data_IF_457893624903
#
_entry.id   IF_457893624903
#
_cell.length_a   1.000
_cell.length_b   1.000
_cell.length_c   1.000
_cell.angle_alpha   90.00
_cell.angle_beta   90.00
_cell.angle_gamma   90.00
#
_symmetry.space_group_name_H-M   'P 1'
#
loop_
_entity.id
_entity.type
_entity.pdbx_description
1 polymer ?
#
# COMPACT_ATOMS: atom_id res chain seq x y z
N UNK A 1 26.03 -2.47 1.50
CA UNK A 1 25.09 -1.92 0.23
C UNK A 1 24.04 -2.17 -0.67
N UNK A 2 24.20 -3.40 -1.36
CA UNK A 2 22.95 -3.73 -2.11
C UNK A 2 21.24 -3.90 -0.71
N UNK A 3 21.72 -4.47 0.21
CA UNK A 3 20.30 -4.61 1.35
C UNK A 3 19.69 -2.61 1.73
N UNK A 4 20.57 -2.03 1.91
CA UNK A 4 20.29 -0.42 1.98
C UNK A 4 19.51 -0.17 0.87
N UNK A 5 20.02 -0.08 -0.26
CA UNK A 5 19.26 0.16 -1.43
C UNK A 5 17.86 -0.16 -1.69
N UNK A 6 17.88 -1.92 -1.05
CA UNK A 6 16.54 -2.42 -1.42
C UNK A 6 15.87 -1.92 -0.38
N UNK A 7 15.74 -1.62 0.69
CA UNK A 7 15.69 -1.11 1.44
C UNK A 7 14.75 0.17 1.15
N UNK A 8 15.53 1.36 0.59
CA UNK A 8 14.99 2.31 0.73
C UNK A 8 14.18 2.43 -0.73
N UNK A 9 14.11 1.81 -1.87
CA UNK A 9 13.43 1.57 -3.18
C UNK A 9 11.93 1.49 -2.35
N UNK A 10 11.96 -0.15 -1.51
CA UNK A 10 10.67 -0.77 -0.91
C UNK A 10 10.34 0.40 -0.13
N UNK A 11 10.81 1.21 0.47
CA UNK A 11 9.98 1.90 1.07
C UNK A 11 9.73 3.60 0.40
N UNK A 12 10.39 3.92 -0.81
CA UNK A 12 9.85 4.38 -1.39
C UNK A 12 8.26 4.03 -2.30
N UNK A 13 8.42 2.23 -2.25
CA UNK A 13 7.34 2.26 -3.54
C UNK A 13 5.97 2.30 -2.10
N UNK A 14 6.63 1.88 -1.02
CA UNK A 14 5.49 1.14 0.00
C UNK A 14 4.74 3.02 0.30
N UNK A 15 5.38 4.05 0.57
CA UNK A 15 5.14 5.36 0.42
C UNK A 15 4.55 5.72 -0.58
N UNK A 16 4.67 5.86 -1.72
CA UNK A 16 4.07 5.97 -2.76
C UNK A 16 2.79 5.00 -3.04
N UNK A 17 2.37 4.11 -3.02
CA UNK A 17 1.38 3.37 -2.90
C UNK A 17 0.52 4.29 -1.86
N UNK A 18 0.75 4.83 -0.35
CA UNK A 18 -0.32 5.15 0.12
C UNK A 18 -0.54 6.27 -0.32
N UNK A 19 0.13 7.06 -0.60
CA UNK A 19 0.01 8.47 -1.73
C UNK A 19 -0.76 8.12 -2.52
N UNK A 20 -0.65 7.23 -3.98
CA UNK A 20 -1.09 7.32 -4.74
C UNK A 20 -2.59 6.52 -4.29
N UNK A 21 -3.22 6.04 -3.54
CA UNK A 21 -4.21 5.81 -3.08
C UNK A 21 -5.36 6.61 -2.50
N UNK A 22 -4.76 7.34 -1.53
CA UNK A 22 -5.59 8.46 -0.89
C UNK A 22 -5.68 9.65 -2.26
N UNK A 23 -4.66 9.70 -3.23
CA UNK A 23 -4.85 10.88 -4.12
C UNK A 23 -5.83 10.85 -4.88
N UNK A 24 -6.21 9.38 -5.43
CA UNK A 24 -6.99 8.62 -6.09
C UNK A 24 -8.61 9.25 -5.11
N UNK A 25 -8.41 8.51 -4.25
CA UNK A 25 -9.46 8.59 -3.23
C UNK A 25 -10.44 10.39 -3.12
N UNK A 26 -9.34 11.34 -2.81
CA UNK A 26 -9.29 12.35 -2.33
C UNK A 26 -9.63 13.45 -3.33
N UNK A 27 -11.03 14.91 -3.25
CA UNK A 27 -11.68 15.92 -3.90
C UNK A 27 -10.12 16.32 -4.34
N UNK A 28 -10.72 16.65 -5.69
CA UNK A 28 -9.55 17.71 -6.44
C UNK A 28 -9.11 18.68 -5.44
N UNK A 29 -8.23 19.17 -5.30
CA UNK A 29 -6.94 19.68 -4.20
C UNK A 29 -6.96 19.21 -3.00
N UNK A 30 -7.19 18.69 -2.59
CA UNK A 30 -6.57 17.72 -1.27
C UNK A 30 -5.39 18.01 -1.39
N UNK A 31 -4.59 18.00 -0.08
CA UNK A 31 -3.68 17.93 0.09
C UNK A 31 -2.98 16.35 0.12
N UNK A 32 -1.97 15.86 -0.07
CA UNK A 32 -1.43 14.69 -0.33
C UNK A 32 -1.52 14.22 1.50
N UNK A 33 -2.29 12.88 1.75
CA UNK A 33 -2.26 12.33 2.88
C UNK A 33 -1.91 10.59 2.86
N UNK A 34 -0.70 11.00 4.08
CA UNK A 34 -0.29 9.47 4.56
C UNK A 34 -0.79 8.19 5.04
N UNK A 35 -1.99 8.61 5.33
CA UNK A 35 -2.83 7.73 6.19
C UNK A 35 -2.97 6.25 5.64
N UNK A 36 -2.58 5.42 6.78
CA UNK A 36 -2.52 4.14 5.73
C UNK A 36 -3.74 3.55 6.34
N UNK A 37 -4.56 4.07 6.81
CA UNK A 37 -6.47 3.43 7.84
C UNK A 37 -6.83 3.52 6.60
N UNK A 38 -7.09 4.74 6.48
CA UNK A 38 -7.79 5.19 5.09
C UNK A 38 -7.02 4.85 3.81
N UNK A 39 -6.32 4.65 3.87
CA UNK A 39 -5.78 4.07 2.12
C UNK A 39 -6.02 2.34 2.16
N UNK A 40 -6.10 1.96 3.77
CA UNK A 40 -6.55 0.57 3.10
C UNK A 40 -7.93 0.27 3.76
N UNK A 41 -8.87 1.10 4.18
CA UNK A 41 -10.23 0.85 4.11
C UNK A 41 -10.68 1.65 2.36
N UNK A 42 -10.11 2.71 1.93
CA UNK A 42 -10.26 2.86 0.57
C UNK A 42 -9.89 1.74 -0.79
N UNK A 43 -9.12 1.22 -0.19
CA UNK A 43 -8.91 0.03 -0.93
C UNK A 43 -9.55 -1.35 -0.90
N UNK A 44 -10.02 -1.20 0.51
CA UNK A 44 -11.05 -2.96 0.43
C UNK A 44 -12.46 -2.53 0.21
N UNK A 45 -13.01 -1.34 0.28
CA UNK A 45 -13.86 -0.61 -0.64
C UNK A 45 -13.95 -1.18 -2.01
N UNK A 46 -12.54 -0.43 -2.42
CA UNK A 46 -12.99 -0.74 -4.31
C UNK A 46 -12.46 -1.90 -4.42
N UNK A 47 -12.09 -3.29 -3.86
CA UNK A 47 -11.98 -4.22 -4.27
C UNK A 47 -13.67 -5.23 -3.66
N UNK A 48 -14.08 -4.35 -3.23
CA UNK A 48 -15.96 -4.42 -3.03
C UNK A 48 -16.18 -5.53 -1.83
N UNK A 49 -15.16 -5.51 -0.99
CA UNK A 49 -14.92 -6.41 0.07
C UNK A 49 -16.47 -6.79 0.73
N UNK A 50 -16.82 -5.69 1.09
CA UNK A 50 -18.15 -4.95 1.69
C UNK A 50 -19.46 -6.28 1.35
N UNK A 51 -19.40 -6.34 -0.48
CA UNK A 51 -20.13 -6.61 -0.85
C UNK A 51 -19.59 -8.71 -0.96
N UNK A 52 -18.67 -9.17 -0.67
CA UNK A 52 -18.66 -10.40 -0.27
C UNK A 52 -19.50 -10.87 1.19
N UNK A 53 -19.55 -10.12 1.89
CA UNK A 53 -20.13 -10.47 2.90
C UNK A 53 -18.76 -10.74 4.11
N UNK A 54 -17.79 -9.98 3.51
CA UNK A 54 -16.22 -10.32 4.89
C UNK A 54 -16.81 -9.68 6.17
N UNK A 55 -16.62 -10.11 6.91
CA UNK A 55 -16.58 -8.52 8.49
C UNK A 55 -15.58 -7.54 8.12
N UNK A 56 -16.31 -6.23 8.75
CA UNK A 56 -15.17 -5.34 8.41
C UNK A 56 -13.92 -4.99 8.97
N UNK A 57 -13.99 -5.83 10.56
CA UNK A 57 -12.19 -6.12 11.00
C UNK A 57 -11.30 -6.84 10.07
N UNK A 58 -11.81 -7.78 8.63
CA UNK A 58 -10.65 -8.31 7.82
C UNK A 58 -11.01 -7.31 6.43
N UNK A 59 -11.62 -6.27 6.35
CA UNK A 59 -11.06 -5.20 5.43
C UNK A 59 -9.87 -4.77 5.55
N UNK A 60 -9.51 -4.47 6.64
CA UNK A 60 -8.69 -3.66 7.04
C UNK A 60 -7.58 -4.21 6.98
N UNK A 61 -7.46 -5.22 7.19
CA UNK A 61 -6.15 -6.29 7.35
C UNK A 61 -6.33 -6.76 5.57
N UNK A 62 -7.06 -6.77 4.81
CA UNK A 62 -6.55 -6.81 3.42
C UNK A 62 -6.12 -6.18 2.47
N UNK A 63 -6.48 -4.65 3.33
CA UNK A 63 -5.71 -3.28 2.56
C UNK A 63 -4.53 -3.29 3.11
N UNK A 64 -4.27 -3.59 4.31
CA UNK A 64 -2.99 -3.61 4.64
C UNK A 64 -1.94 -4.42 4.04
N UNK A 65 -2.19 -5.73 3.76
CA UNK A 65 -1.66 -6.43 3.19
C UNK A 65 -1.32 -6.00 1.65
N UNK A 66 -2.65 -5.74 1.00
CA UNK A 66 -2.32 -5.57 -0.38
C UNK A 66 -1.64 -4.15 -0.63
N UNK A 67 -1.73 -3.32 0.60
CA UNK A 67 -0.32 -2.48 1.01
C UNK A 67 1.30 -2.71 0.53
N UNK A 68 0.96 -3.80 2.06
CA UNK A 68 2.48 -4.02 2.19
C UNK A 68 3.03 -5.27 1.28
N UNK A 69 2.30 -6.29 0.56
CA UNK A 69 2.78 -7.51 -0.30
C UNK A 69 3.61 -6.38 -1.50
N UNK A 70 3.11 -5.58 -2.22
CA UNK A 70 3.80 -4.93 -3.31
C UNK A 70 5.76 -4.57 -2.82
N UNK A 71 5.15 -3.66 -1.77
CA UNK A 71 6.97 -3.09 -1.33
C UNK A 71 7.69 -4.31 -0.53
N UNK A 72 7.02 -5.65 -0.54
CA UNK A 72 7.86 -6.43 0.23
C UNK A 72 8.48 -7.58 -0.95
N UNK A 73 8.00 -7.43 -2.24
CA UNK A 73 8.32 -7.95 -3.19
C UNK A 73 9.32 -7.28 -4.30
N UNK A 74 8.96 -6.03 -3.92
CA UNK A 74 10.57 -4.63 -4.56
C UNK A 74 11.16 -4.92 -3.57
N UNK A 75 11.64 -5.31 -2.50
CA UNK A 75 12.39 -5.46 -1.60
C UNK A 75 13.00 -6.98 -1.83
N UNK A 76 12.71 -7.65 -2.27
CA UNK A 76 13.14 -8.93 -2.28
C UNK A 76 13.69 -9.34 -4.30
N UNK A 77 13.28 -8.46 -5.03
CA UNK A 77 13.12 -8.12 -6.55
C UNK A 77 14.91 -7.76 -6.51
N UNK A 78 14.71 -6.18 -6.43
CA UNK A 78 15.78 -5.46 -5.73
C UNK A 78 17.06 -6.44 -4.92
N UNK A 79 16.61 -6.90 -3.74
CA UNK A 79 17.61 -7.70 -3.32
C UNK A 79 18.30 -9.11 -3.93
N UNK A 80 17.56 -9.35 -5.00
CA UNK A 80 17.93 -10.76 -5.75
C UNK A 80 19.02 -10.10 -6.62
N UNK A 81 18.70 -9.10 -7.37
CA UNK A 81 18.91 -8.03 -8.78
C UNK A 81 20.55 -7.76 -8.06
N UNK A 82 20.55 -7.06 -7.02
CA UNK A 82 21.74 -6.43 -6.94
C UNK A 82 22.73 -7.54 -5.78
N UNK A 83 22.13 -8.58 -5.60
CA UNK A 83 23.03 -9.32 -4.70
C UNK A 83 24.54 -9.39 -5.22
#
# INVERSE_FOLDING_TARGET
MATAIALILSLAVYTGTIVGINYRSAPEGAPLNFDIYNAAESLSVQYGLGMVGIPEPFHWAFGCIAIIIPALLCFSIVRFVIR
#
